data_IF_293217512671
#
_entry.id   IF_293217512671
#
_cell.length_a   1.000
_cell.length_b   1.000
_cell.length_c   1.000
_cell.angle_alpha   90.00
_cell.angle_beta   90.00
_cell.angle_gamma   90.00
#
_symmetry.space_group_name_H-M   'P 1'
#
loop_
_entity.id
_entity.type
_entity.pdbx_description
1 polymer ?
#
# COMPACT_ATOMS: atom_id res chain seq x y z
N UNK A 1 -16.10 -45.40 -22.48
CA UNK A 1 -17.22 -44.58 -22.57
C UNK A 1 -17.15 -44.10 -23.81
N UNK A 2 -18.10 -43.82 -24.06
CA UNK A 2 -17.87 -43.79 -25.74
C UNK A 2 -18.65 -42.23 -25.92
N UNK A 3 -18.13 -40.96 -26.06
CA UNK A 3 -18.80 -39.79 -26.02
C UNK A 3 -18.73 -38.71 -27.17
N UNK A 4 -19.18 -37.91 -27.70
CA UNK A 4 -19.50 -36.95 -28.68
C UNK A 4 -18.46 -36.19 -28.25
N UNK A 5 -17.25 -35.78 -29.75
CA UNK A 5 -15.97 -35.16 -29.66
C UNK A 5 -16.79 -33.70 -29.16
N UNK A 6 -17.44 -33.56 -30.01
CA UNK A 6 -18.15 -31.78 -30.33
C UNK A 6 -18.31 -31.30 -29.26
N UNK A 7 -19.82 -32.09 -28.71
CA UNK A 7 -20.66 -31.63 -27.43
C UNK A 7 -20.14 -31.59 -25.97
N UNK A 8 -19.16 -32.84 -26.02
CA UNK A 8 -18.90 -33.63 -24.92
C UNK A 8 -19.60 -34.39 -24.13
N UNK A 9 -20.89 -34.89 -24.85
CA UNK A 9 -21.89 -35.56 -24.29
C UNK A 9 -21.90 -37.07 -24.51
N UNK A 10 -22.97 -37.64 -24.13
CA UNK A 10 -23.09 -39.32 -24.71
C UNK A 10 -23.03 -39.01 -25.89
N UNK A 11 -22.32 -40.63 -27.00
CA UNK A 11 -22.24 -40.58 -27.91
C UNK A 11 -24.01 -40.92 -28.81
N UNK A 12 -23.91 -40.01 -30.17
CA UNK A 12 -24.98 -39.74 -30.65
C UNK A 12 -24.25 -39.81 -32.48
N UNK A 13 -25.78 -39.88 -32.99
CA UNK A 13 -25.26 -39.89 -34.51
C UNK A 13 -26.31 -39.21 -35.01
N UNK A 14 -25.51 -37.91 -36.00
CA UNK A 14 -26.67 -37.14 -36.32
C UNK A 14 -25.93 -35.45 -36.19
N UNK A 15 -26.39 -34.26 -36.12
CA UNK A 15 -25.93 -32.96 -35.71
C UNK A 15 -25.67 -32.78 -33.99
N UNK A 16 -24.36 -32.33 -33.44
CA UNK A 16 -25.22 -31.75 -32.41
C UNK A 16 -26.52 -31.22 -32.10
N UNK A 17 -27.10 -31.08 -31.16
CA UNK A 17 -28.51 -31.02 -30.93
C UNK A 17 -28.19 -29.05 -30.10
N UNK A 18 -26.88 -29.08 -29.43
CA UNK A 18 -26.13 -27.66 -29.50
C UNK A 18 -25.27 -27.48 -30.62
N UNK A 19 -26.27 -26.80 -31.98
CA UNK A 19 -25.00 -25.79 -32.35
C UNK A 19 -24.93 -25.16 -31.29
N UNK A 20 -23.84 -25.23 -30.15
CA UNK A 20 -23.02 -24.64 -29.95
C UNK A 20 -22.81 -23.03 -30.38
N UNK A 21 -23.30 -22.33 -30.06
CA UNK A 21 -23.22 -21.31 -30.31
C UNK A 21 -22.03 -20.67 -29.80
N UNK A 22 -20.53 -20.61 -30.55
CA UNK A 22 -19.83 -20.37 -30.17
C UNK A 22 -19.10 -18.76 -29.54
N UNK A 23 -19.83 -18.73 -27.97
CA UNK A 23 -19.77 -17.79 -27.84
C UNK A 23 -18.01 -17.20 -27.66
N UNK A 24 -18.18 -16.76 -28.98
CA UNK A 24 -17.21 -15.90 -29.31
C UNK A 24 -16.41 -14.82 -28.77
N UNK A 25 -15.79 -15.04 -28.14
CA UNK A 25 -14.84 -14.25 -27.07
C UNK A 25 -16.16 -13.20 -26.94
N UNK A 26 -17.04 -12.86 -26.09
CA UNK A 26 -18.34 -11.66 -25.78
C UNK A 26 -17.19 -10.93 -25.28
N UNK A 27 -16.69 -9.59 -25.44
CA UNK A 27 -15.98 -8.79 -24.53
C UNK A 27 -16.91 -8.37 -23.28
N UNK A 28 -16.29 -9.52 -22.50
CA UNK A 28 -17.31 -9.17 -21.51
C UNK A 28 -16.61 -8.19 -20.62
N UNK A 29 -16.89 -6.79 -20.99
CA UNK A 29 -16.48 -5.44 -20.36
C UNK A 29 -16.72 -5.35 -18.97
N UNK A 30 -15.77 -6.06 -18.41
CA UNK A 30 -15.87 -6.24 -16.50
C UNK A 30 -15.99 -4.63 -16.27
N UNK A 31 -16.79 -5.20 -15.21
CA UNK A 31 -17.80 -3.74 -14.63
C UNK A 31 -16.64 -3.52 -13.72
N UNK A 32 -16.18 -2.50 -13.52
CA UNK A 32 -15.57 -1.90 -12.76
C UNK A 32 -16.31 -0.95 -12.37
N UNK A 33 -16.15 -1.03 -10.42
CA UNK A 33 -17.33 -0.03 -9.56
C UNK A 33 -16.26 0.82 -9.73
N UNK A 34 -16.51 2.26 -10.39
CA UNK A 34 -15.49 3.61 -10.27
C UNK A 34 -15.56 3.81 -8.62
N UNK A 35 -16.12 4.13 -7.73
CA UNK A 35 -15.83 4.84 -6.67
C UNK A 35 -14.29 3.35 -5.96
N UNK A 36 -14.86 2.24 -6.32
CA UNK A 36 -13.70 0.75 -5.65
C UNK A 36 -12.56 1.45 -6.47
N UNK A 37 -12.52 1.36 -7.70
CA UNK A 37 -10.73 1.91 -8.49
C UNK A 37 -10.24 2.74 -8.10
N UNK A 38 -11.13 3.96 -7.68
CA UNK A 38 -10.56 5.24 -6.82
C UNK A 38 -9.65 5.01 -6.06
N UNK A 39 -10.38 4.90 -5.07
CA UNK A 39 -9.87 4.46 -3.67
C UNK A 39 -8.89 3.32 -3.59
N UNK A 40 -9.20 2.27 -4.73
CA UNK A 40 -7.72 1.32 -4.93
C UNK A 40 -6.76 1.74 -5.59
N UNK A 41 -6.68 3.28 -5.70
CA UNK A 41 -5.37 4.12 -6.60
C UNK A 41 -4.29 4.09 -4.83
N UNK A 42 -3.46 3.61 -5.11
CA UNK A 42 -2.32 3.76 -4.07
C UNK A 42 -1.61 4.85 -3.58
N UNK A 43 -2.00 5.68 -4.55
CA UNK A 43 -1.36 7.18 -3.99
C UNK A 43 -1.77 8.22 -2.56
N UNK A 44 -2.89 7.82 -2.91
CA UNK A 44 -3.63 8.19 -1.40
C UNK A 44 -3.26 7.67 -0.09
N UNK A 45 -2.99 6.40 0.23
CA UNK A 45 -2.48 5.57 1.42
C UNK A 45 -1.08 6.05 1.94
N UNK A 46 -0.06 5.80 0.14
CA UNK A 46 1.30 6.95 1.10
C UNK A 46 1.22 7.87 1.31
N UNK A 47 0.53 9.11 1.46
CA UNK A 47 0.95 10.41 1.35
C UNK A 47 0.48 10.31 3.19
N UNK A 48 -0.65 9.80 3.56
CA UNK A 48 -0.91 9.52 4.81
C UNK A 48 0.17 8.45 5.43
N UNK A 49 0.35 7.78 5.54
CA UNK A 49 1.54 6.89 5.78
C UNK A 49 2.73 7.94 5.99
N UNK A 50 3.78 8.58 4.94
CA UNK A 50 4.39 9.67 5.59
C UNK A 50 4.33 10.71 6.80
N UNK A 51 3.00 10.97 6.54
CA UNK A 51 2.55 11.83 7.76
C UNK A 51 2.43 11.35 8.90
N UNK A 52 2.25 10.07 9.21
CA UNK A 52 2.51 9.38 10.35
C UNK A 52 3.43 9.01 10.93
N UNK A 53 4.50 8.38 9.82
CA UNK A 53 5.87 8.49 10.34
C UNK A 53 7.02 9.29 10.14
N UNK A 54 6.74 10.65 9.59
CA UNK A 54 7.33 11.71 9.60
C UNK A 54 7.43 13.04 10.31
N UNK A 55 8.51 13.71 11.34
CA UNK A 55 8.05 14.64 11.92
C UNK A 55 8.86 15.71 11.14
N UNK A 56 9.00 16.82 10.85
CA UNK A 56 9.97 18.16 10.85
C UNK A 56 10.36 18.11 11.85
N UNK A 57 12.14 18.66 11.13
CA UNK A 57 13.03 18.89 12.09
C UNK A 57 12.86 20.78 12.48
N UNK A 58 12.88 20.42 14.21
CA UNK A 58 13.07 21.95 14.83
C UNK A 58 13.67 23.49 14.10
N UNK A 59 14.75 22.81 13.70
CA UNK A 59 15.77 24.24 13.09
C UNK A 59 15.10 24.24 11.64
N UNK A 60 15.42 23.21 10.27
CA UNK A 60 15.16 22.86 9.37
C UNK A 60 14.57 22.75 8.50
N UNK A 61 13.29 22.43 9.43
CA UNK A 61 11.50 22.12 9.02
C UNK A 61 11.82 20.44 7.95
N UNK A 62 12.85 20.18 7.93
CA UNK A 62 12.69 19.26 6.98
C UNK A 62 12.22 18.07 7.64
N UNK A 63 11.30 17.23 6.71
CA UNK A 63 11.08 16.05 7.18
C UNK A 63 11.82 14.97 7.54
N UNK A 64 11.64 14.26 8.59
CA UNK A 64 12.89 13.42 9.19
C UNK A 64 11.94 12.38 9.50
N UNK A 65 12.18 10.82 9.06
CA UNK A 65 11.17 9.93 9.23
C UNK A 65 12.17 8.91 10.69
N UNK A 66 11.10 8.30 11.58
CA UNK A 66 11.43 7.99 12.68
C UNK A 66 12.18 6.34 12.11
N UNK A 67 13.77 6.17 12.29
CA UNK A 67 14.04 4.92 12.22
C UNK A 67 14.07 3.83 13.22
N UNK A 68 13.27 3.64 14.06
CA UNK A 68 13.62 2.64 15.17
C UNK A 68 12.86 3.01 16.66
N UNK A 69 13.19 3.09 17.60
CA UNK A 69 12.56 2.95 19.24
C UNK A 69 13.17 3.87 19.95
N UNK A 70 14.73 4.46 19.18
CA UNK A 70 14.64 5.64 20.14
C UNK A 70 14.37 7.27 19.99
N UNK A 71 13.85 8.08 21.08
CA UNK A 71 13.40 9.07 20.71
C UNK A 71 14.72 10.64 20.40
N UNK A 72 15.84 10.02 20.70
CA UNK A 72 16.82 10.79 20.60
C UNK A 72 17.33 10.89 18.78
N UNK A 73 16.95 11.75 17.99
CA UNK A 73 16.89 11.47 16.60
C UNK A 73 18.14 12.87 16.37
N UNK A 74 19.26 12.95 15.22
CA UNK A 74 19.86 13.50 14.53
C UNK A 74 19.33 13.91 13.36
N UNK A 75 19.34 15.16 13.25
CA UNK A 75 18.94 15.57 11.51
C UNK A 75 20.23 15.04 10.60
N UNK A 76 19.48 14.33 9.68
CA UNK A 76 20.47 14.17 8.67
C UNK A 76 20.88 15.27 7.50
N UNK A 77 20.35 16.10 7.64
CA UNK A 77 20.12 17.07 6.97
C UNK A 77 22.18 17.67 7.29
N UNK A 78 23.35 17.36 6.28
CA UNK A 78 24.70 18.23 6.69
C UNK A 78 24.69 19.71 7.32
N UNK A 79 23.73 20.62 6.77
CA UNK A 79 24.06 21.59 7.27
C UNK A 79 23.07 21.97 8.77
N UNK A 80 22.18 20.77 8.99
CA UNK A 80 21.67 21.09 10.11
C UNK A 80 21.95 20.03 11.54
N UNK A 81 22.60 19.05 11.36
CA UNK A 81 23.07 18.12 11.94
C UNK A 81 22.56 18.29 13.79
N UNK A 82 21.20 19.06 13.75
CA UNK A 82 21.02 19.20 15.09
C UNK A 82 20.04 17.57 16.17
N UNK A 83 20.70 17.71 16.98
CA UNK A 83 20.46 16.74 17.79
C UNK A 83 18.92 17.19 18.65
N UNK A 84 18.14 16.09 18.34
CA UNK A 84 16.32 16.73 19.09
C UNK A 84 15.82 15.62 19.57
N UNK A 85 14.62 15.80 20.39
CA UNK A 85 13.67 14.54 20.63
C UNK A 85 12.69 14.65 19.94
N UNK A 86 12.41 13.18 19.43
CA UNK A 86 11.18 12.71 18.76
C UNK A 86 10.04 12.86 19.72
N UNK A 87 9.94 13.07 20.50
CA UNK A 87 8.75 13.64 21.37
C UNK A 87 8.29 14.70 21.62
N UNK A 88 9.50 15.40 22.12
CA UNK A 88 9.36 17.01 22.67
C UNK A 88 9.32 18.03 21.57
N UNK A 89 10.22 17.40 20.15
CA UNK A 89 10.28 18.41 19.14
C UNK A 89 11.45 19.60 19.69
N UNK A 90 12.20 19.30 20.68
CA UNK A 90 12.99 20.19 21.29
C UNK A 90 14.67 19.74 21.16
N UNK A 91 15.73 20.47 21.22
CA UNK A 91 16.63 20.47 21.50
C UNK A 91 17.31 19.17 22.54
N UNK A 92 17.75 17.81 22.27
CA UNK A 92 18.28 16.81 22.91
C UNK A 92 19.20 16.98 24.17
N UNK A 93 18.02 16.59 25.08
CA UNK A 93 18.46 16.95 26.72
C UNK A 93 18.90 16.02 27.62
N UNK A 94 19.26 15.98 28.72
CA UNK A 94 19.38 15.28 30.22
C UNK A 94 17.56 14.70 30.82
N UNK A 95 17.27 15.73 30.57
CA UNK A 95 15.18 15.38 30.83
C UNK A 95 14.96 14.61 29.90
N UNK A 96 15.02 14.82 28.76
CA UNK A 96 14.38 13.70 27.76
C UNK A 96 15.21 12.22 27.85
N UNK A 97 16.07 12.22 27.65
CA UNK A 97 17.03 11.31 28.21
C UNK A 97 16.36 10.43 29.48
N UNK A 98 16.23 10.84 30.69
CA UNK A 98 15.74 10.32 31.81
C UNK A 98 14.15 9.59 31.55
N UNK A 99 13.08 10.91 31.10
CA UNK A 99 11.68 10.51 30.73
C UNK A 99 11.33 9.83 29.90
N UNK A 100 11.45 10.13 28.65
CA UNK A 100 11.63 9.56 27.38
C UNK A 100 12.74 8.74 26.48
N UNK A 101 13.57 8.39 27.00
CA UNK A 101 14.34 8.01 25.95
C UNK A 101 13.79 7.64 24.77
N UNK A 102 13.49 6.16 25.39
CA UNK A 102 13.03 4.90 24.12
C UNK A 102 11.12 5.18 23.94
N UNK A 103 10.93 4.96 22.65
CA UNK A 103 9.27 4.55 22.67
C UNK A 103 9.02 3.15 23.34
N UNK A 104 8.19 3.50 24.40
CA UNK A 104 7.63 2.26 25.39
C UNK A 104 6.66 1.31 24.16
#
# INVERSE_FOLDING_TARGET
>A
FVFCQDCKEAYHEGECSALFEASGAVSQAYRVDEKAAERARWEEASKETIKKTTKPCPRCHVPIEKNGGCMHMTCPQPPCGLEWCWACGCEWNRACMGDHWFDV
#
